data_IF_378336662221
#
_entry.id   IF_378336662221
#
_cell.length_a   1.000
_cell.length_b   1.000
_cell.length_c   1.000
_cell.angle_alpha   90.00
_cell.angle_beta   90.00
_cell.angle_gamma   90.00
#
_symmetry.space_group_name_H-M   'P 1'
#
loop_
_entity.id
_entity.type
_entity.pdbx_description
1 polymer ?
2 branched ?
3 water ?
#
# COMPACT_ATOMS: atom_id res chain seq x y z
N UNK A 2 23.10 -22.56 4.72
CA UNK A 2 23.11 -22.65 6.22
C UNK A 2 22.58 -21.36 6.86
N UNK A 3 22.16 -20.42 6.03
CA UNK A 3 21.52 -19.19 6.51
C UNK A 3 20.36 -18.84 5.58
N UNK A 4 19.48 -18.01 6.10
CA UNK A 4 18.40 -17.43 5.35
C UNK A 4 18.59 -15.93 5.48
N UNK A 5 18.52 -15.26 4.33
CA UNK A 5 18.65 -13.80 4.25
C UNK A 5 17.35 -13.22 3.74
N UNK A 6 16.76 -12.27 4.46
CA UNK A 6 15.48 -11.66 4.06
C UNK A 6 15.73 -10.17 4.05
N UNK A 7 15.48 -9.55 2.92
CA UNK A 7 15.56 -8.10 2.80
C UNK A 7 14.14 -7.60 2.87
N UNK A 8 13.86 -6.76 3.88
CA UNK A 8 12.54 -6.24 4.14
C UNK A 8 12.56 -4.72 3.86
N UNK A 9 11.70 -4.27 2.95
CA UNK A 9 11.47 -2.86 2.60
C UNK A 9 10.19 -2.42 3.33
N UNK A 10 10.25 -1.28 4.02
CA UNK A 10 9.12 -0.81 4.78
C UNK A 10 8.89 0.67 4.58
N UNK A 11 7.68 1.03 4.21
CA UNK A 11 7.33 2.42 3.97
C UNK A 11 6.12 2.78 4.82
N UNK A 12 6.28 3.91 5.54
CA UNK A 12 5.24 4.54 6.34
C UNK A 12 4.88 5.86 5.65
N UNK A 13 3.62 6.04 5.42
CA UNK A 13 3.20 7.32 4.83
C UNK A 13 3.36 8.45 5.84
N UNK A 14 3.43 8.20 7.15
CA UNK A 14 3.57 9.32 8.05
C UNK A 14 4.99 9.81 8.25
N UNK A 15 5.98 9.09 7.70
CA UNK A 15 7.37 9.47 7.79
C UNK A 15 8.00 9.33 9.18
N UNK A 16 7.33 8.59 10.05
CA UNK A 16 7.68 8.55 11.48
C UNK A 16 8.16 7.11 11.80
N UNK A 17 9.43 6.84 11.50
CA UNK A 17 9.99 5.47 11.61
C UNK A 17 10.65 5.14 12.94
N UNK A 18 10.84 6.13 13.83
CA UNK A 18 11.63 5.94 15.06
C UNK A 18 10.99 4.87 15.94
N UNK A 19 11.82 3.92 16.35
CA UNK A 19 11.40 2.79 17.15
C UNK A 19 10.82 1.56 16.41
N UNK A 20 10.37 1.74 15.18
CA UNK A 20 9.80 0.59 14.42
C UNK A 20 10.91 -0.42 14.10
N UNK A 21 10.61 -1.70 14.34
CA UNK A 21 11.54 -2.81 14.17
C UNK A 21 10.71 -4.07 13.84
N UNK A 22 11.40 -5.15 13.55
CA UNK A 22 10.78 -6.35 13.01
C UNK A 22 10.96 -7.54 13.94
N UNK A 23 9.84 -8.16 14.24
CA UNK A 23 9.83 -9.34 15.04
C UNK A 23 9.65 -10.45 14.03
N UNK A 24 10.68 -11.28 13.88
CA UNK A 24 10.69 -12.33 12.88
C UNK A 24 11.00 -13.67 13.57
N UNK A 25 10.20 -14.69 13.25
CA UNK A 25 10.44 -16.02 13.84
C UNK A 25 10.39 -17.14 12.80
N UNK A 26 11.24 -18.16 12.96
CA UNK A 26 11.15 -19.32 12.06
C UNK A 26 9.84 -20.03 12.20
N UNK A 27 9.32 -20.48 11.09
CA UNK A 27 8.06 -21.22 11.10
C UNK A 27 8.06 -22.56 10.38
N UNK A 28 8.65 -22.66 9.19
CA UNK A 28 9.04 -23.92 8.59
C UNK A 28 10.45 -23.91 7.99
N UNK A 29 11.16 -25.04 8.00
CA UNK A 29 10.65 -26.32 8.50
C UNK A 29 10.63 -26.44 10.05
N UNK A 30 11.14 -25.43 10.78
CA UNK A 30 11.05 -25.41 12.21
C UNK A 30 10.43 -24.11 12.73
N UNK A 31 9.71 -24.25 13.85
CA UNK A 31 9.10 -23.13 14.59
C UNK A 31 9.89 -22.87 15.86
N UNK A 32 10.37 -21.65 16.02
CA UNK A 32 11.16 -21.24 17.18
C UNK A 32 10.68 -19.82 17.60
N UNK A 33 10.96 -19.46 18.84
CA UNK A 33 10.65 -18.11 19.33
C UNK A 33 11.49 -17.11 18.46
N UNK A 34 10.90 -15.94 18.25
CA UNK A 34 11.43 -14.91 17.38
C UNK A 34 12.48 -14.05 18.09
N UNK A 35 12.94 -13.06 17.33
CA UNK A 35 13.90 -12.08 17.71
C UNK A 35 13.50 -10.81 17.00
N UNK A 36 14.02 -9.70 17.53
CA UNK A 36 13.84 -8.38 16.96
C UNK A 36 15.00 -8.05 16.05
N UNK A 37 14.67 -7.49 14.90
CA UNK A 37 15.64 -7.03 13.89
C UNK A 37 15.41 -5.57 13.60
N UNK A 38 16.52 -4.84 13.49
CA UNK A 38 16.49 -3.39 13.25
C UNK A 38 16.69 -3.08 11.77
N UNK A 39 16.14 -1.96 11.34
CA UNK A 39 16.39 -1.45 9.99
C UNK A 39 17.84 -1.06 9.95
N UNK A 40 18.50 -1.40 8.83
CA UNK A 40 19.94 -1.26 8.59
C UNK A 40 20.27 -0.24 7.47
N UNK A 41 19.27 0.19 6.71
CA UNK A 41 19.46 1.14 5.63
C UNK A 41 18.17 1.76 5.17
N UNK A 42 18.26 2.40 4.00
CA UNK A 42 17.17 3.16 3.42
C UNK A 42 17.29 3.20 1.91
N UNK A 43 16.14 3.37 1.23
CA UNK A 43 16.13 3.58 -0.20
C UNK A 43 14.95 4.45 -0.55
N UNK A 44 14.61 4.55 -1.85
CA UNK A 44 13.55 5.49 -2.28
C UNK A 44 12.15 5.06 -1.83
N UNK A 45 12.02 3.83 -1.32
CA UNK A 45 10.74 3.32 -0.83
C UNK A 45 10.58 3.47 0.68
N UNK A 46 11.68 3.51 1.40
CA UNK A 46 11.60 3.60 2.84
C UNK A 46 12.80 2.96 3.48
N UNK A 47 12.62 2.45 4.67
CA UNK A 47 13.64 1.73 5.39
C UNK A 47 13.87 0.33 4.83
N UNK A 48 15.09 -0.13 5.06
CA UNK A 48 15.51 -1.42 4.61
C UNK A 48 16.09 -2.18 5.79
N UNK A 49 15.70 -3.45 5.92
CA UNK A 49 16.34 -4.36 6.87
C UNK A 49 16.92 -5.58 6.13
N UNK A 50 18.17 -5.92 6.42
CA UNK A 50 18.76 -7.15 5.94
C UNK A 50 18.85 -8.08 7.13
N UNK A 51 18.02 -9.14 7.11
CA UNK A 51 17.82 -10.03 8.20
C UNK A 51 18.51 -11.34 7.89
N UNK A 52 19.35 -11.78 8.81
CA UNK A 52 20.08 -13.06 8.64
C UNK A 52 19.74 -13.98 9.80
N UNK A 53 19.17 -15.14 9.43
CA UNK A 53 18.73 -16.19 10.31
C UNK A 53 19.64 -17.39 10.07
N UNK A 54 20.15 -18.01 11.14
CA UNK A 54 21.19 -19.04 11.03
C UNK A 54 20.67 -20.46 10.81
N UNK A 55 19.66 -20.61 9.94
CA UNK A 55 19.07 -21.87 9.53
C UNK A 55 18.58 -21.70 8.08
N UNK A 56 18.36 -22.80 7.36
CA UNK A 56 17.63 -22.79 6.08
C UNK A 56 16.13 -22.91 6.36
N UNK A 57 15.40 -21.86 6.00
CA UNK A 57 14.00 -21.71 6.32
C UNK A 57 13.22 -21.52 5.03
N UNK A 58 12.02 -22.09 5.00
CA UNK A 58 11.09 -21.92 3.88
C UNK A 58 9.92 -20.99 4.24
N UNK A 59 9.71 -20.76 5.52
CA UNK A 59 8.72 -19.78 5.98
C UNK A 59 9.13 -19.17 7.31
N UNK A 60 8.94 -17.86 7.42
CA UNK A 60 9.05 -17.14 8.67
C UNK A 60 7.81 -16.32 8.95
N UNK A 61 7.59 -16.03 10.22
CA UNK A 61 6.55 -15.07 10.62
C UNK A 61 7.20 -13.70 10.78
N UNK A 62 6.41 -12.63 10.63
CA UNK A 62 6.91 -11.27 10.76
C UNK A 62 5.78 -10.45 11.37
N UNK A 63 6.12 -9.61 12.35
CA UNK A 63 5.28 -8.51 12.86
C UNK A 63 6.14 -7.24 12.90
N UNK A 64 5.59 -6.18 12.34
CA UNK A 64 6.22 -4.88 12.38
C UNK A 64 5.75 -4.26 13.72
N UNK A 65 6.69 -3.98 14.59
CA UNK A 65 6.35 -3.55 15.96
C UNK A 65 7.10 -2.28 16.36
N UNK A 66 6.50 -1.53 17.27
CA UNK A 66 7.08 -0.28 17.78
C UNK A 66 7.78 -0.55 19.14
N UNK A 67 9.09 -0.35 19.21
CA UNK A 67 9.87 -0.60 20.40
C UNK A 67 9.52 -2.05 20.94
N UNK A 68 9.42 -2.23 22.26
CA UNK A 68 9.12 -3.56 22.79
C UNK A 68 7.61 -3.70 22.90
N UNK A 69 6.95 -3.98 21.76
CA UNK A 69 5.51 -4.23 21.71
C UNK A 69 4.65 -3.06 22.22
N UNK A 70 5.12 -1.85 22.02
CA UNK A 70 4.25 -0.68 22.19
C UNK A 70 3.05 -0.62 21.22
N UNK A 71 3.22 -1.15 20.02
CA UNK A 71 2.17 -1.22 18.98
C UNK A 71 2.64 -2.22 17.95
N UNK A 72 1.70 -2.66 17.13
CA UNK A 72 1.91 -3.54 15.98
C UNK A 72 1.26 -2.84 14.78
N UNK A 73 2.00 -2.71 13.66
CA UNK A 73 1.51 -2.09 12.49
C UNK A 73 0.97 -3.31 11.69
N UNK A 74 -0.34 -3.50 11.77
CA UNK A 74 -1.09 -4.70 11.39
C UNK A 74 -0.87 -5.77 12.48
N UNK A 75 -1.83 -5.83 13.42
CA UNK A 75 -1.73 -6.65 14.63
C UNK A 75 -2.25 -8.06 14.44
N UNK A 76 -1.64 -8.75 13.53
CA UNK A 76 -1.90 -10.18 13.35
C UNK A 76 -0.62 -10.76 12.76
N UNK A 77 -0.41 -12.04 12.97
CA UNK A 77 0.76 -12.66 12.36
C UNK A 77 0.66 -12.71 10.83
N UNK A 78 1.79 -12.41 10.18
CA UNK A 78 1.93 -12.49 8.73
C UNK A 78 3.18 -13.33 8.48
N UNK A 79 3.29 -13.80 7.24
CA UNK A 79 4.31 -14.75 6.88
C UNK A 79 5.02 -14.38 5.62
N UNK A 80 6.27 -14.85 5.53
CA UNK A 80 7.07 -14.66 4.35
C UNK A 80 7.55 -16.02 3.85
N UNK A 81 7.28 -16.29 2.59
CA UNK A 81 7.67 -17.54 1.95
C UNK A 81 9.05 -17.37 1.36
N UNK A 82 9.91 -18.32 1.64
CA UNK A 82 11.29 -18.20 1.24
C UNK A 82 11.69 -19.40 0.36
N UNK A 83 12.41 -19.08 -0.71
CA UNK A 83 13.06 -20.07 -1.63
C UNK A 83 14.58 -19.94 -1.57
N UNK A 84 15.28 -21.07 -1.40
CA UNK A 84 16.74 -21.12 -1.47
C UNK A 84 17.40 -20.10 -0.56
N UNK A 85 16.81 -19.95 0.60
CA UNK A 85 17.46 -19.17 1.65
C UNK A 85 17.46 -17.67 1.42
N UNK A 86 16.63 -17.15 0.53
CA UNK A 86 16.65 -15.73 0.20
C UNK A 86 15.25 -15.27 -0.07
N UNK A 87 14.83 -14.13 0.47
CA UNK A 87 13.60 -13.48 0.04
C UNK A 87 13.76 -11.98 0.15
N UNK A 88 12.90 -11.28 -0.56
CA UNK A 88 12.87 -9.83 -0.55
C UNK A 88 11.42 -9.40 -0.63
N UNK A 89 10.97 -8.60 0.32
CA UNK A 89 9.60 -8.18 0.39
C UNK A 89 9.44 -6.69 0.64
N UNK A 90 8.28 -6.21 0.27
CA UNK A 90 7.90 -4.80 0.46
C UNK A 90 6.63 -4.77 1.32
N UNK A 91 6.64 -3.92 2.33
CA UNK A 91 5.57 -3.79 3.34
C UNK A 91 5.25 -2.31 3.51
N UNK A 92 3.97 -2.01 3.50
CA UNK A 92 3.44 -0.66 3.70
C UNK A 92 2.63 -0.56 4.99
N UNK A 93 2.75 0.60 5.63
CA UNK A 93 2.00 0.92 6.86
C UNK A 93 0.54 0.63 6.67
N UNK A 94 0.01 -0.15 7.59
CA UNK A 94 -1.41 -0.45 7.62
C UNK A 94 -1.98 -1.37 6.52
N UNK A 95 -1.17 -1.80 5.56
CA UNK A 95 -1.57 -2.68 4.48
C UNK A 95 -1.16 -4.14 4.82
N UNK A 96 -2.13 -4.99 4.87
CA UNK A 96 -1.92 -6.37 5.30
C UNK A 96 -1.08 -7.20 4.33
N UNK A 97 -1.35 -7.10 3.04
CA UNK A 97 -0.61 -7.84 2.02
C UNK A 97 0.88 -7.53 2.01
N UNK A 98 1.68 -8.60 2.01
CA UNK A 98 3.12 -8.50 1.82
C UNK A 98 3.43 -8.76 0.37
N UNK A 99 4.17 -7.84 -0.23
CA UNK A 99 4.52 -7.81 -1.65
C UNK A 99 5.92 -8.37 -1.92
N UNK A 100 6.00 -9.21 -2.95
CA UNK A 100 7.23 -9.80 -3.42
C UNK A 100 7.82 -9.11 -4.68
N UNK A 101 7.21 -8.02 -5.09
CA UNK A 101 7.79 -7.12 -6.07
C UNK A 101 7.63 -5.69 -5.59
N UNK A 102 8.54 -4.84 -5.98
CA UNK A 102 8.47 -3.44 -5.59
C UNK A 102 7.25 -2.74 -6.16
N UNK A 103 6.38 -2.18 -5.29
CA UNK A 103 5.29 -1.36 -5.82
C UNK A 103 5.78 -0.19 -6.65
N UNK B 1 -30.17 9.26 -5.08
CA UNK B 1 -30.49 10.65 -5.49
C UNK B 1 -30.00 11.05 -6.91
N UNK B 2 -29.32 12.18 -7.03
CA UNK B 2 -29.00 12.77 -8.34
C UNK B 2 -27.53 13.20 -8.52
N UNK B 3 -26.71 13.04 -7.50
CA UNK B 3 -25.27 13.18 -7.65
C UNK B 3 -24.53 12.16 -6.81
N UNK B 4 -23.27 11.96 -7.18
CA UNK B 4 -22.39 11.00 -6.53
C UNK B 4 -21.12 11.75 -6.19
N UNK B 5 -20.64 11.48 -4.98
CA UNK B 5 -19.46 12.13 -4.45
C UNK B 5 -18.49 11.06 -4.06
N UNK B 6 -17.28 11.18 -4.57
CA UNK B 6 -16.21 10.26 -4.21
C UNK B 6 -15.02 11.05 -3.72
N UNK B 7 -14.57 10.73 -2.50
CA UNK B 7 -13.40 11.32 -1.95
C UNK B 7 -12.29 10.32 -2.16
N UNK B 8 -11.24 10.73 -2.87
CA UNK B 8 -10.12 9.88 -3.28
C UNK B 8 -8.84 10.42 -2.66
N UNK B 9 -8.20 9.56 -1.86
CA UNK B 9 -6.93 9.87 -1.16
C UNK B 9 -5.83 9.13 -1.89
N UNK B 10 -4.71 9.82 -2.14
CA UNK B 10 -3.63 9.22 -2.92
C UNK B 10 -2.26 9.49 -2.26
N UNK B 11 -1.51 8.42 -2.03
CA UNK B 11 -0.20 8.48 -1.43
C UNK B 11 0.82 7.93 -2.39
N UNK B 12 1.89 8.69 -2.61
CA UNK B 12 3.10 8.25 -3.33
C UNK B 12 4.30 8.14 -2.37
N UNK B 13 4.90 6.97 -2.34
CA UNK B 13 6.13 6.79 -1.58
C UNK B 13 7.35 7.62 -2.03
N UNK B 14 7.37 8.06 -3.29
CA UNK B 14 8.49 8.82 -3.82
C UNK B 14 8.24 10.33 -3.73
N UNK B 15 7.06 10.75 -3.25
CA UNK B 15 6.74 12.16 -3.20
C UNK B 15 6.54 12.88 -4.54
N UNK B 16 6.50 12.14 -5.65
CA UNK B 16 6.50 12.82 -6.93
C UNK B 16 5.07 13.03 -7.39
N UNK B 17 4.33 13.89 -6.68
CA UNK B 17 2.94 14.08 -6.98
C UNK B 17 2.66 14.93 -8.22
N UNK B 18 3.62 15.79 -8.55
CA UNK B 18 3.50 16.70 -9.68
C UNK B 18 2.92 16.00 -10.95
N UNK B 19 1.78 16.52 -11.41
CA UNK B 19 1.13 16.16 -12.65
C UNK B 19 0.05 15.09 -12.49
N UNK B 20 0.08 14.34 -11.38
CA UNK B 20 -0.80 13.22 -11.25
C UNK B 20 -2.24 13.68 -11.05
N UNK B 21 -3.15 13.02 -11.74
CA UNK B 21 -4.57 13.34 -11.62
C UNK B 21 -5.42 12.09 -11.83
N UNK B 22 -6.74 12.22 -11.70
CA UNK B 22 -7.63 11.04 -11.74
C UNK B 22 -8.53 11.02 -12.98
N UNK B 23 -8.53 9.90 -13.68
CA UNK B 23 -9.46 9.62 -14.76
C UNK B 23 -10.55 8.71 -14.22
N UNK B 24 -11.74 9.27 -14.13
CA UNK B 24 -12.91 8.53 -13.62
C UNK B 24 -14.09 8.55 -14.61
N UNK B 25 -14.71 7.40 -14.78
CA UNK B 25 -15.82 7.24 -15.71
C UNK B 25 -16.95 6.48 -15.05
N UNK B 26 -18.17 6.92 -15.29
CA UNK B 26 -19.33 6.14 -14.85
C UNK B 26 -19.37 4.73 -15.46
N UNK B 27 -19.71 3.75 -14.64
CA UNK B 27 -19.84 2.42 -15.16
C UNK B 27 -21.18 1.70 -14.90
N UNK B 28 -21.66 1.75 -13.69
CA UNK B 28 -23.08 1.56 -13.39
C UNK B 28 -23.89 2.60 -12.67
N UNK B 29 -25.20 2.68 -12.95
CA UNK B 29 -25.93 1.80 -13.90
C UNK B 29 -25.78 2.11 -15.41
N UNK B 30 -25.17 3.23 -15.76
CA UNK B 30 -24.87 3.47 -17.16
C UNK B 30 -23.45 3.93 -17.31
N UNK B 31 -22.83 3.42 -18.36
CA UNK B 31 -21.46 3.70 -18.67
C UNK B 31 -21.37 4.92 -19.58
N UNK B 32 -20.39 5.78 -19.32
CA UNK B 32 -20.13 6.91 -20.17
C UNK B 32 -18.61 7.11 -20.24
N UNK B 33 -18.14 7.77 -21.29
CA UNK B 33 -16.73 8.22 -21.28
C UNK B 33 -16.42 9.09 -20.03
N UNK B 34 -15.16 9.02 -19.59
CA UNK B 34 -14.67 9.73 -18.43
C UNK B 34 -14.18 11.14 -18.62
N UNK B 35 -13.58 11.67 -17.54
CA UNK B 35 -13.15 13.02 -17.40
C UNK B 35 -11.98 12.94 -16.45
N UNK B 36 -11.10 13.94 -16.47
CA UNK B 36 -10.02 14.07 -15.53
C UNK B 36 -10.47 14.96 -14.37
N UNK B 37 -10.00 14.60 -13.20
CA UNK B 37 -10.29 15.30 -11.97
C UNK B 37 -8.94 15.59 -11.27
N UNK B 38 -8.74 16.81 -10.80
CA UNK B 38 -7.50 17.22 -10.15
C UNK B 38 -7.64 17.09 -8.64
N UNK B 39 -6.51 16.85 -7.96
CA UNK B 39 -6.46 16.94 -6.52
C UNK B 39 -6.63 18.42 -6.12
N UNK B 40 -7.35 18.69 -5.03
CA UNK B 40 -7.54 20.08 -4.56
C UNK B 40 -7.04 20.30 -3.15
N UNK B 41 -6.69 19.19 -2.49
CA UNK B 41 -6.32 19.20 -1.10
C UNK B 41 -5.23 18.18 -0.80
N UNK B 42 -4.86 18.18 0.47
CA UNK B 42 -3.76 17.40 1.01
C UNK B 42 -4.01 17.14 2.47
N UNK B 43 -3.59 15.97 2.88
CA UNK B 43 -3.64 15.58 4.31
C UNK B 43 -2.37 14.76 4.63
N UNK B 44 -2.36 14.13 5.79
CA UNK B 44 -1.19 13.40 6.20
C UNK B 44 -0.83 12.18 5.34
N UNK B 45 -1.82 11.67 4.64
CA UNK B 45 -1.67 10.53 3.70
C UNK B 45 -1.22 10.92 2.30
N UNK B 46 -1.55 12.13 1.87
CA UNK B 46 -1.06 12.66 0.61
C UNK B 46 -2.13 13.56 0.00
N UNK B 47 -2.34 13.43 -1.31
CA UNK B 47 -3.30 14.24 -2.04
C UNK B 47 -4.76 13.80 -1.79
N UNK B 48 -5.68 14.75 -1.95
CA UNK B 48 -7.11 14.50 -1.83
C UNK B 48 -7.87 15.15 -2.99
N UNK B 49 -8.76 14.40 -3.62
CA UNK B 49 -9.73 14.89 -4.59
C UNK B 49 -11.13 14.57 -4.13
N UNK B 50 -12.01 15.52 -4.28
CA UNK B 50 -13.44 15.32 -4.13
C UNK B 50 -14.05 15.39 -5.54
N UNK B 51 -14.57 14.26 -6.00
CA UNK B 51 -15.05 14.06 -7.36
C UNK B 51 -16.56 14.02 -7.22
N UNK B 52 -17.23 14.90 -7.96
CA UNK B 52 -18.66 15.03 -8.00
C UNK B 52 -19.16 14.70 -9.43
N UNK B 53 -19.99 13.68 -9.52
CA UNK B 53 -20.63 13.34 -10.78
C UNK B 53 -22.13 13.57 -10.67
N UNK B 54 -22.76 14.07 -11.74
CA UNK B 54 -24.16 14.49 -11.67
C UNK B 54 -25.12 13.36 -12.04
N UNK B 55 -24.88 12.16 -11.51
CA UNK B 55 -25.74 11.01 -11.69
C UNK B 55 -25.65 10.17 -10.40
N UNK B 56 -26.61 9.31 -10.12
CA UNK B 56 -26.53 8.37 -9.00
C UNK B 56 -25.89 7.07 -9.48
N UNK B 57 -24.66 6.82 -9.05
CA UNK B 57 -23.85 5.73 -9.55
C UNK B 57 -23.53 4.73 -8.44
N UNK B 58 -23.55 3.46 -8.80
CA UNK B 58 -23.04 2.37 -7.96
C UNK B 58 -21.63 1.87 -8.32
N UNK B 59 -21.10 2.26 -9.49
CA UNK B 59 -19.77 1.86 -9.88
C UNK B 59 -19.18 2.85 -10.84
N UNK B 60 -17.94 3.25 -10.55
CA UNK B 60 -17.11 4.01 -11.44
C UNK B 60 -15.79 3.31 -11.70
N UNK B 61 -15.21 3.65 -12.83
CA UNK B 61 -13.86 3.27 -13.12
C UNK B 61 -12.92 4.36 -12.69
N UNK B 62 -11.68 3.99 -12.34
CA UNK B 62 -10.60 4.96 -12.00
C UNK B 62 -9.26 4.50 -12.53
N UNK B 63 -8.52 5.49 -13.02
CA UNK B 63 -7.12 5.34 -13.38
C UNK B 63 -6.40 6.58 -12.84
N UNK B 64 -5.28 6.33 -12.17
CA UNK B 64 -4.40 7.41 -11.72
C UNK B 64 -3.37 7.62 -12.83
N UNK B 65 -3.37 8.82 -13.44
CA UNK B 65 -2.55 9.12 -14.63
C UNK B 65 -1.70 10.37 -14.45
N UNK B 66 -0.64 10.47 -15.24
CA UNK B 66 0.28 11.55 -15.14
C UNK B 66 -0.05 12.52 -16.28
N UNK B 67 -0.46 13.74 -15.95
CA UNK B 67 -0.90 14.73 -16.93
C UNK B 67 -1.82 14.06 -17.96
N UNK B 68 -1.63 14.35 -19.24
CA UNK B 68 -2.55 13.84 -20.27
C UNK B 68 -2.00 12.51 -20.77
N UNK B 69 -2.12 11.47 -19.90
CA UNK B 69 -1.80 10.06 -20.22
C UNK B 69 -0.29 9.78 -20.49
N UNK B 70 0.57 10.60 -19.90
CA UNK B 70 1.99 10.32 -20.01
C UNK B 70 2.39 9.05 -19.33
N UNK B 71 1.65 8.61 -18.32
CA UNK B 71 1.90 7.38 -17.59
C UNK B 71 0.65 7.10 -16.80
N UNK B 72 0.58 5.84 -16.33
CA UNK B 72 -0.44 5.36 -15.40
C UNK B 72 0.29 4.79 -14.21
N UNK B 73 -0.30 4.97 -13.03
CA UNK B 73 0.13 4.36 -11.78
C UNK B 73 -0.83 3.20 -11.50
N UNK B 74 -0.40 2.00 -11.90
CA UNK B 74 -1.17 0.79 -12.05
C UNK B 74 -1.94 0.92 -13.38
N UNK B 75 -1.57 0.14 -14.37
CA UNK B 75 -2.03 0.39 -15.71
C UNK B 75 -3.44 -0.19 -16.03
N UNK B 76 -3.91 -1.19 -15.31
CA UNK B 76 -5.20 -1.79 -15.63
C UNK B 76 -6.31 -0.91 -15.07
N UNK B 77 -7.48 -0.96 -15.72
CA UNK B 77 -8.67 -0.29 -15.22
C UNK B 77 -8.95 -0.84 -13.78
N UNK B 78 -9.40 0.06 -12.92
CA UNK B 78 -9.86 -0.30 -11.56
C UNK B 78 -11.21 0.37 -11.34
N UNK B 79 -11.90 -0.05 -10.28
CA UNK B 79 -13.29 0.30 -10.05
C UNK B 79 -13.49 0.57 -8.57
N UNK B 80 -14.42 1.45 -8.34
CA UNK B 80 -14.89 1.81 -7.01
C UNK B 80 -16.39 1.53 -6.96
N UNK B 81 -16.77 0.78 -5.92
CA UNK B 81 -18.15 0.38 -5.66
C UNK B 81 -18.74 1.30 -4.59
N UNK B 82 -19.93 1.84 -4.90
CA UNK B 82 -20.48 3.02 -4.23
C UNK B 82 -21.88 2.76 -3.73
N UNK B 83 -22.13 3.08 -2.48
CA UNK B 83 -23.47 2.87 -1.89
C UNK B 83 -24.02 4.24 -1.54
N UNK B 84 -25.30 4.39 -1.89
CA UNK B 84 -26.06 5.61 -1.67
C UNK B 84 -25.33 6.89 -2.11
N UNK B 85 -24.64 6.81 -3.24
CA UNK B 85 -24.06 7.99 -3.85
C UNK B 85 -22.91 8.68 -3.16
N UNK B 86 -22.20 7.99 -2.26
CA UNK B 86 -21.06 8.51 -1.52
C UNK B 86 -20.04 7.37 -1.32
N UNK B 87 -18.76 7.65 -1.57
CA UNK B 87 -17.69 6.68 -1.30
C UNK B 87 -16.43 7.45 -0.97
N UNK B 88 -15.50 6.77 -0.31
CA UNK B 88 -14.22 7.37 0.06
C UNK B 88 -13.17 6.27 0.04
N UNK B 89 -12.09 6.51 -0.69
CA UNK B 89 -11.05 5.48 -0.90
C UNK B 89 -9.66 6.04 -0.78
N UNK B 90 -8.72 5.11 -0.57
CA UNK B 90 -7.32 5.36 -0.33
C UNK B 90 -6.56 4.48 -1.31
N UNK B 91 -5.70 5.13 -2.09
CA UNK B 91 -4.92 4.55 -3.16
C UNK B 91 -3.45 4.84 -2.84
N UNK B 92 -2.64 3.79 -2.98
CA UNK B 92 -1.21 3.84 -2.78
C UNK B 92 -0.49 3.53 -4.09
N UNK B 93 0.57 4.32 -4.34
CA UNK B 93 1.44 4.11 -5.45
C UNK B 93 1.81 2.63 -5.68
N UNK B 94 1.48 2.15 -6.89
CA UNK B 94 1.89 0.83 -7.31
C UNK B 94 1.13 -0.35 -6.74
N UNK B 95 0.16 -0.04 -5.87
CA UNK B 95 -0.63 -1.04 -5.17
C UNK B 95 -1.96 -1.14 -5.89
N UNK B 96 -2.30 -2.35 -6.36
CA UNK B 96 -3.51 -2.55 -7.19
C UNK B 96 -4.76 -2.37 -6.35
N UNK B 97 -4.74 -2.93 -5.14
CA UNK B 97 -5.95 -2.92 -4.29
C UNK B 97 -6.36 -1.48 -3.91
N UNK B 98 -7.62 -1.14 -4.13
CA UNK B 98 -8.15 0.13 -3.64
C UNK B 98 -8.75 -0.05 -2.23
N UNK B 99 -8.36 0.81 -1.28
CA UNK B 99 -8.79 0.59 0.12
C UNK B 99 -9.99 1.46 0.48
N UNK B 100 -10.86 0.89 1.31
CA UNK B 100 -12.12 1.57 1.73
C UNK B 100 -12.08 2.03 3.17
N UNK B 101 -10.91 1.97 3.78
CA UNK B 101 -10.66 2.67 5.04
C UNK B 101 -9.20 3.04 5.06
N UNK B 102 -8.90 4.05 5.83
CA UNK B 102 -7.53 4.58 5.87
C UNK B 102 -6.54 3.55 6.40
N UNK B 103 -5.51 3.21 5.61
CA UNK B 103 -4.43 2.35 6.11
C UNK B 103 -3.77 2.95 7.37
X LIG C 1 3.29 -12.00 27.22
X LIG C 1 3.64 -10.60 26.70
X LIG C 1 3.28 -10.30 25.25
X LIG C 1 3.74 -11.48 24.42
X LIG C 1 2.93 -12.69 24.94
X LIG C 1 2.98 -13.94 24.06
X LIG C 1 2.02 -11.98 27.81
X LIG C 1 3.04 -9.60 27.50
X LIG C 1 3.91 -9.05 24.91
X LIG C 1 3.37 -11.34 23.08
X LIG C 1 3.28 -13.04 26.25
X LIG C 1 1.69 -14.08 23.48
X LIG C 2 4.25 -10.52 22.28
X LIG C 2 3.46 -10.20 21.00
X LIG C 2 3.28 -11.53 20.22
X LIG C 2 4.58 -12.32 20.00
X LIG C 2 5.34 -12.43 21.33
X LIG C 2 6.75 -12.95 21.14
X LIG C 2 2.14 -9.67 21.21
X LIG C 2 2.63 -11.29 18.99
X LIG C 2 4.30 -13.59 19.42
X LIG C 2 5.47 -11.21 22.00
X LIG C 2 7.22 -13.30 22.40
X LIG C 3 4.60 -13.65 18.01
X LIG C 3 3.49 -14.32 17.28
X LIG C 3 3.38 -15.82 17.72
X LIG C 3 4.72 -16.51 17.56
X LIG C 3 5.80 -15.71 18.30
X LIG C 3 7.18 -16.31 18.12
X LIG C 3 2.28 -13.57 17.47
X LIG C 3 2.44 -16.51 16.93
X LIG C 3 4.62 -17.81 18.15
X LIG C 3 5.82 -14.33 17.81
X LIG C 3 8.12 -15.56 18.84
X LIG C 4 4.88 -18.86 17.20
X LIG C 4 3.78 -19.92 17.19
X LIG C 4 3.63 -20.57 18.56
X LIG C 4 5.01 -21.06 19.04
X LIG C 4 6.14 -20.01 18.85
X LIG C 4 7.57 -20.53 18.98
X LIG C 4 2.63 -19.36 16.60
X LIG C 4 2.68 -21.66 18.42
X LIG C 4 5.00 -21.43 20.39
X LIG C 4 6.03 -19.54 17.52
X LIG C 4 7.73 -21.71 18.19
X LIG D 1 -5.30 7.54 -27.95
X LIG D 1 -4.43 8.12 -26.81
X LIG D 1 -4.57 7.38 -25.47
X LIG D 1 -6.05 7.05 -25.14
X LIG D 1 -6.78 6.61 -26.43
X LIG D 1 -8.26 6.33 -26.20
X LIG D 1 -4.88 6.20 -28.25
X LIG D 1 -3.09 8.16 -27.24
X LIG D 1 -3.79 8.05 -24.45
X LIG D 1 -6.33 6.00 -24.14
X LIG D 1 -6.64 7.56 -27.49
X LIG D 1 -8.76 5.67 -27.35
X LIG D 2 -6.32 6.67 -22.88
X LIG D 2 -6.05 5.61 -21.79
X LIG D 2 -7.29 4.77 -21.52
X LIG D 2 -8.55 5.60 -21.29
X LIG D 2 -8.71 6.52 -22.52
X LIG D 2 -9.97 7.37 -22.36
X LIG D 2 -4.94 4.80 -22.09
X LIG D 2 -7.04 3.93 -20.44
X LIG D 2 -9.66 4.71 -21.19
X LIG D 2 -7.54 7.36 -22.69
X LIG D 2 -10.09 8.39 -23.37
X LIG D 3 -10.22 4.52 -19.87
X LIG D 3 -10.43 3.03 -19.64
X LIG D 3 -11.53 2.49 -20.57
X LIG D 3 -12.79 3.32 -20.48
X LIG D 3 -12.49 4.81 -20.63
X LIG D 3 -13.71 5.69 -20.35
X LIG D 3 -9.20 2.34 -19.87
X LIG D 3 -11.79 1.14 -20.32
X LIG D 3 -13.76 2.83 -21.45
X LIG D 3 -11.45 5.20 -19.73
X LIG D 3 -13.34 7.02 -20.68
X LIG D 4 -14.87 2.14 -20.85
X LIG D 4 -15.14 0.82 -21.56
X LIG D 4 -15.47 1.10 -23.03
X LIG D 4 -16.65 2.06 -23.09
X LIG D 4 -16.52 3.29 -22.16
X LIG D 4 -17.92 3.76 -21.79
X LIG D 4 -14.05 -0.10 -21.45
X LIG D 4 -15.80 -0.15 -23.63
X LIG D 4 -16.89 2.46 -24.44
X LIG D 4 -16.00 2.94 -20.89
X LIG D 4 -18.26 4.86 -22.56
#
# INVERSE_FOLDING_TARGET
FTETTIVVHYHRYDGKYDGWNLWIWPVEPVSQEGKAYQFTGEDDFGKVAVVKLPMDLTKVGIIVRLNEWQAKDVAKDRFIEIKDGKAEVWILQGVEEIFYEKP
FTETTIVVHYHRYDGKYDGWNLWIWPVEPVSQEGKAYQFTGEDDFGKVAVVKLPMDLTKVGIIVRLNEWQAKDVAKDRFIEIKDGKAEVWILQGVEEIFYEKP
GLC C1 C2 C3 C4 C5 C6 O1 O2 O3 O4 O5 O6
GLC C1 C2 C3 C4 C5 C6 O2 O3 O4 O5 O6
GLC C1 C2 C3 C4 C5 C6 O2 O3 O4 O5 O6
GLC C1 C2 C3 C4 C5 C6 O2 O3 O4 O5 O6
GLC C1 C2 C3 C4 C5 C6 O1 O2 O3 O4 O5 O6
GLC C1 C2 C3 C4 C5 C6 O2 O3 O4 O5 O6
GLC C1 C2 C3 C4 C5 C6 O2 O3 O4 O5 O6
GLC C1 C2 C3 C4 C5 C6 O2 O3 O4 O5 O6
#
